data_IF_050901995424
#
_entry.id   IF_050901995424
#
_cell.length_a   1.000
_cell.length_b   1.000
_cell.length_c   1.000
_cell.angle_alpha   90.00
_cell.angle_beta   90.00
_cell.angle_gamma   90.00
#
_symmetry.space_group_name_H-M   'P 1'
#
loop_
_entity.id
_entity.type
_entity.pdbx_description
1 polymer ?
#
# COMPACT_ATOMS: atom_id res chain seq x y z
N UNK A 1 -6.05 -18.31 8.01
CA UNK A 1 -4.40 -17.65 7.80
C UNK A 1 -4.48 -16.51 7.40
N UNK A 2 -3.92 -15.90 7.96
CA UNK A 2 -3.19 -14.61 7.16
C UNK A 2 -2.74 -14.37 6.28
N UNK A 3 -2.74 -13.74 4.88
CA UNK A 3 -2.11 -13.51 3.93
C UNK A 3 -2.00 -11.67 4.11
N UNK A 4 -0.97 -11.43 3.57
CA UNK A 4 -0.69 -10.05 2.62
C UNK A 4 -0.68 -9.52 1.35
N UNK A 5 -0.85 -8.60 0.90
CA UNK A 5 -0.08 -8.04 -0.53
C UNK A 5 0.79 -7.27 0.23
N UNK A 6 2.16 -7.00 -0.62
CA UNK A 6 3.06 -5.77 -0.67
C UNK A 6 3.42 -5.93 -2.16
N UNK A 7 3.49 -4.00 -1.92
CA UNK A 7 3.96 -3.63 -3.60
C UNK A 7 4.93 -2.59 -2.69
N UNK A 8 6.12 -2.65 -4.06
CA UNK A 8 7.18 -1.72 -3.33
C UNK A 8 7.39 -1.01 -5.13
N UNK A 9 7.64 0.31 -4.88
CA UNK A 9 7.70 1.66 -5.88
C UNK A 9 8.28 2.46 -5.48
N UNK A 10 9.28 3.30 -6.21
CA UNK A 10 9.65 4.37 -5.73
C UNK A 10 9.73 5.84 -5.57
N UNK A 11 9.68 6.63 -4.49
CA UNK A 11 9.35 8.12 -5.07
C UNK A 11 10.72 8.89 -4.80
N UNK A 12 10.87 10.09 -5.84
CA UNK A 12 11.31 11.00 -5.45
C UNK A 12 11.99 11.60 -3.94
N UNK A 13 13.00 11.45 -3.57
CA UNK A 13 13.32 12.11 -2.34
C UNK A 13 12.76 13.68 -2.00
N UNK A 14 12.62 14.11 -3.38
CA UNK A 14 12.30 15.85 -3.16
C UNK A 14 10.78 15.76 -2.99
N UNK A 15 10.23 14.47 -3.49
CA UNK A 15 8.40 14.12 -3.11
C UNK A 15 8.30 13.80 -1.71
N UNK A 16 9.04 13.43 -0.78
CA UNK A 16 8.98 12.57 0.27
C UNK A 16 7.64 13.25 0.97
N UNK A 17 7.99 14.60 1.39
CA UNK A 17 6.81 15.61 2.16
C UNK A 17 5.15 15.56 1.38
N UNK A 18 5.55 15.50 0.25
CA UNK A 18 3.99 15.84 -0.41
C UNK A 18 3.39 14.11 -0.94
N UNK A 19 4.36 13.06 -0.97
CA UNK A 19 3.95 11.95 -0.59
C UNK A 19 3.53 11.35 0.72
N UNK A 20 3.82 11.64 1.81
CA UNK A 20 3.43 11.72 3.23
C UNK A 20 1.99 12.54 3.15
N UNK A 21 2.10 13.65 2.85
CA UNK A 21 0.62 14.67 3.02
C UNK A 21 -0.45 13.49 2.58
N UNK A 22 -0.48 13.10 0.77
CA UNK A 22 -0.99 12.61 -0.05
C UNK A 22 -1.49 11.44 0.36
N UNK A 23 -0.11 10.87 1.15
CA UNK A 23 -0.84 9.00 1.78
C UNK A 23 -1.72 9.28 2.79
N UNK A 24 -1.81 10.57 3.82
CA UNK A 24 -2.41 10.51 4.95
C UNK A 24 -3.99 11.11 4.19
N UNK A 25 -4.12 11.81 3.15
CA UNK A 25 -5.20 11.69 2.56
C UNK A 25 -5.84 10.62 2.53
N UNK A 26 -4.93 9.89 1.64
CA UNK A 26 -5.41 8.37 0.66
C UNK A 26 -6.29 7.78 2.10
N UNK A 27 -5.73 7.63 3.44
CA UNK A 27 -5.50 6.56 4.52
C UNK A 27 -6.63 6.98 5.23
N UNK A 28 -6.81 8.03 5.64
CA UNK A 28 -7.78 9.03 5.95
C UNK A 28 -8.99 8.49 5.56
N UNK A 29 -9.38 8.75 4.43
CA UNK A 29 -10.46 8.80 3.66
C UNK A 29 -11.11 6.91 3.62
N UNK A 30 -9.83 5.80 3.88
CA UNK A 30 -9.64 4.58 3.69
C UNK A 30 -10.66 4.27 4.75
N UNK A 31 -10.01 4.86 6.03
CA UNK A 31 -10.26 4.62 7.57
C UNK A 31 -11.87 5.29 7.37
N UNK A 32 -12.22 6.09 7.05
CA UNK A 32 -13.37 6.51 7.04
C UNK A 32 -14.78 5.86 6.17
N UNK A 33 -14.01 5.35 5.05
CA UNK A 33 -15.12 4.24 4.64
C UNK A 33 -14.78 2.64 4.48
N UNK A 34 -14.74 2.38 5.37
CA UNK A 34 -14.62 1.15 5.91
C UNK A 34 -14.87 -0.20 5.34
N UNK A 35 -16.41 0.03 4.35
CA UNK A 35 -17.47 -0.51 3.51
C UNK A 35 -16.97 -0.71 2.50
N UNK A 36 -15.59 0.06 2.22
CA UNK A 36 -15.33 -0.26 0.50
C UNK A 36 -13.89 -0.79 0.49
N UNK A 37 -13.58 -1.39 1.68
CA UNK A 37 -11.94 -2.21 1.86
C UNK A 37 -12.03 -2.94 3.11
N UNK A 38 -11.63 -4.50 2.31
CA UNK A 38 -12.03 -5.45 2.79
C UNK A 38 -10.19 -6.02 3.48
N UNK A 39 -9.77 -4.71 4.22
CA UNK A 39 -8.19 -5.55 4.31
C UNK A 39 -8.61 -5.47 6.11
N UNK A 40 -7.82 -6.15 7.08
CA UNK A 40 -8.16 -5.52 8.24
C UNK A 40 -7.02 -4.72 8.98
N UNK A 41 -6.04 -4.53 7.99
CA UNK A 41 -4.56 -3.56 8.21
C UNK A 41 -3.96 -3.25 7.13
N UNK A 42 -3.32 -1.71 6.88
CA UNK A 42 -2.40 -1.55 6.29
C UNK A 42 -1.15 -0.75 7.39
N UNK A 43 0.16 -1.12 6.21
CA UNK A 43 1.18 -0.34 6.96
C UNK A 43 1.82 -0.19 5.77
N UNK A 44 2.75 1.48 6.12
CA UNK A 44 3.29 1.82 4.74
C UNK A 44 5.10 2.22 5.54
N UNK A 45 6.02 1.65 4.48
CA UNK A 45 7.51 2.02 4.75
C UNK A 45 8.11 2.68 4.16
N UNK A 46 9.25 3.04 4.26
CA UNK A 46 10.18 3.72 2.95
C UNK A 46 11.78 3.71 3.62
N UNK A 47 12.10 3.71 2.93
CA UNK A 47 13.39 3.52 3.03
C UNK A 47 14.63 4.96 1.82
N UNK A 48 15.79 4.79 2.39
CA UNK A 48 16.68 5.49 1.52
C UNK A 48 17.02 4.08 0.02
N UNK A 49 17.29 4.58 -0.85
CA UNK A 49 17.27 3.62 -2.28
C UNK A 49 18.90 4.10 -1.96
N UNK A 50 19.58 2.48 -2.00
CA UNK A 50 21.31 2.51 -2.05
C UNK A 50 21.64 2.70 -3.34
N UNK A 51 21.07 2.60 -4.47
CA UNK A 51 21.78 2.46 -5.98
C UNK A 51 21.49 4.01 -6.14
N UNK A 52 20.32 4.62 -5.99
CA UNK A 52 19.95 5.76 -6.73
C UNK A 52 19.97 7.17 -5.14
N UNK A 53 21.22 7.81 -4.83
CA UNK A 53 20.84 8.92 -3.38
C UNK A 53 19.51 10.13 -3.70
N UNK A 54 18.89 10.00 -4.76
CA UNK A 54 17.44 11.12 -4.84
C UNK A 54 16.09 10.15 -5.13
N UNK A 55 16.25 9.06 -4.49
CA UNK A 55 14.84 8.06 -4.53
C UNK A 55 15.15 7.45 -3.49
N UNK A 56 13.92 7.45 -3.22
CA UNK A 56 13.26 6.34 -1.79
C UNK A 56 12.21 5.20 -2.33
N UNK A 57 12.95 4.01 -1.80
CA UNK A 57 11.77 2.71 -1.84
C UNK A 57 10.73 3.09 -0.82
N UNK A 58 9.27 2.60 -1.61
CA UNK A 58 8.12 3.27 -0.42
C UNK A 58 7.65 1.37 -0.85
N UNK A 59 6.95 0.77 0.59
CA UNK A 59 6.29 -0.50 0.34
C UNK A 59 4.81 -0.25 0.97
N UNK A 60 4.17 -0.48 0.96
CA UNK A 60 2.56 -0.37 1.28
C UNK A 60 2.72 -2.41 1.22
N UNK A 61 1.67 -2.95 2.86
CA UNK A 61 1.55 -4.01 3.28
C UNK A 61 0.66 -3.48 3.53
N UNK A 62 -0.82 -4.82 2.73
CA UNK A 62 -2.33 -5.08 3.15
C UNK A 62 -2.38 -6.74 3.48
N UNK A 63 -2.54 -6.45 4.81
CA UNK A 63 -2.97 -7.53 5.60
C UNK A 63 -4.70 -8.10 5.38
N UNK A 64 -4.95 -8.74 5.21
CA UNK A 64 -6.56 -9.75 5.03
C UNK A 64 -6.68 -11.09 5.34
N UNK A 65 -7.88 -11.60 5.85
CA UNK A 65 -8.50 -12.93 6.07
C UNK A 65 -8.67 -13.34 4.46
N UNK A 66 -9.33 -12.42 3.80
CA UNK A 66 -9.87 -13.59 2.48
C UNK A 66 -9.63 -11.95 1.46
N UNK A 67 -8.36 -13.12 0.32
CA UNK A 67 -7.93 -12.46 -0.84
C UNK A 67 -9.13 -11.70 -1.74
N UNK A 68 -9.82 -12.82 -2.10
CA UNK A 68 -10.80 -12.77 -3.20
C UNK A 68 -11.70 -11.12 -2.37
N UNK A 69 -12.20 -11.59 -1.39
CA UNK A 69 -13.18 -10.00 -1.15
C UNK A 69 -12.03 -8.84 -0.50
N UNK A 70 -11.05 -9.01 -0.31
CA UNK A 70 -9.98 -7.98 -0.88
C UNK A 70 -9.48 -7.27 -2.15
N UNK A 71 -9.71 -8.16 -3.15
CA UNK A 71 -9.20 -7.70 -4.34
C UNK A 71 -9.98 -7.62 -5.02
N UNK A 72 -11.46 -8.00 -4.89
CA UNK A 72 -12.63 -7.68 -5.13
C UNK A 72 -13.63 -6.30 -4.71
N UNK A 73 -13.29 -5.67 -3.25
CA UNK A 73 -13.52 -4.71 -3.00
C UNK A 73 -12.25 -3.46 -3.12
N UNK A 74 -11.00 -3.59 -3.91
CA UNK A 74 -10.26 -2.96 -4.65
C UNK A 74 -10.52 -2.00 -5.99
N UNK A 75 -10.98 -3.81 -6.72
CA UNK A 75 -11.36 -3.41 -7.84
C UNK A 75 -12.42 -2.41 -8.09
N UNK A 76 -13.98 -3.00 -7.60
CA UNK A 76 -15.15 -2.61 -6.99
C UNK A 76 -14.42 -1.03 -6.70
N UNK A 77 -13.87 -0.39 -5.68
CA UNK A 77 -13.77 0.87 -5.19
C UNK A 77 -13.09 1.87 -6.48
N UNK A 78 -12.25 1.31 -7.29
CA UNK A 78 -11.59 1.64 -8.36
C UNK A 78 -12.55 2.39 -9.22
N UNK A 79 -13.08 1.40 -9.70
CA UNK A 79 -14.35 1.19 -10.58
C UNK A 79 -15.31 2.52 -10.28
N UNK A 80 -15.85 2.22 -8.73
CA UNK A 80 -17.37 2.62 -9.09
C UNK A 80 -17.33 3.73 -7.43
N UNK A 81 -16.56 4.01 -7.42
CA UNK A 81 -15.71 5.34 -6.13
C UNK A 81 -15.03 6.14 -6.71
N UNK A 82 -15.34 7.46 -6.98
CA UNK A 82 -14.64 8.52 -7.52
C UNK A 82 -13.47 9.12 -6.87
N UNK A 83 -13.82 9.03 -5.38
CA UNK A 83 -12.80 9.74 -5.10
C UNK A 83 -11.67 8.40 -4.51
N UNK A 84 -11.87 6.85 -4.46
CA UNK A 84 -10.79 6.32 -4.57
C UNK A 84 -9.86 6.06 -6.00
N UNK A 85 -10.54 6.36 -6.94
CA UNK A 85 -10.22 6.38 -8.33
C UNK A 85 -8.94 7.58 -8.57
N UNK A 86 -9.61 8.94 -7.75
CA UNK A 86 -8.52 9.90 -8.01
C UNK A 86 -7.72 9.53 -7.29
N UNK A 87 -7.53 9.31 -5.75
CA UNK A 87 -6.55 9.10 -5.03
C UNK A 87 -5.68 8.21 -5.62
N UNK A 88 -5.83 6.84 -6.42
CA UNK A 88 -5.11 6.29 -6.67
C UNK A 88 -4.52 6.75 -7.71
N UNK A 89 -5.02 7.55 -8.68
CA UNK A 89 -4.44 8.20 -9.89
C UNK A 89 -3.60 9.46 -9.52
N UNK A 90 -3.76 10.07 -8.43
CA UNK A 90 -2.56 11.16 -7.85
C UNK A 90 -1.68 10.33 -7.17
N UNK A 91 -1.67 9.43 -6.47
CA UNK A 91 -0.59 8.94 -6.06
C UNK A 91 0.34 8.33 -7.01
N UNK A 92 -0.12 7.60 -8.27
CA UNK A 92 0.33 6.94 -9.55
C UNK A 92 1.15 8.40 -10.17
N UNK A 93 0.81 9.38 -9.85
CA UNK A 93 1.56 10.36 -10.54
C UNK A 93 2.68 10.65 -10.06
N UNK A 94 3.13 10.23 -8.50
CA UNK A 94 4.01 10.29 -7.86
C UNK A 94 5.21 9.40 -7.97
N UNK A 95 4.74 8.60 -8.51
CA UNK A 95 5.71 6.84 -8.69
C UNK A 95 7.25 7.38 -9.99
N UNK A 96 8.01 7.31 -9.62
CA UNK A 96 9.33 7.23 -10.43
C UNK A 96 8.50 6.65 -11.77
N UNK A 97 8.87 6.95 -12.64
CA UNK A 97 8.14 6.51 -13.79
C UNK A 97 9.35 4.93 -14.25
N UNK A 98 8.64 3.58 -14.41
CA UNK A 98 9.72 2.48 -14.18
C UNK A 98 9.25 1.46 -13.13
N UNK A 99 8.65 2.58 -11.94
CA UNK A 99 9.41 1.59 -10.91
C UNK A 99 7.65 0.86 -10.20
N UNK A 100 6.65 1.36 -11.31
CA UNK A 100 5.58 0.95 -10.40
C UNK A 100 5.19 -0.46 -10.44
N UNK A 101 5.07 -0.78 -9.16
CA UNK A 101 4.59 -2.20 -9.58
C UNK A 101 3.62 -2.77 -10.12
N UNK A 102 4.47 -4.27 -11.02
CA UNK A 102 3.91 -4.73 -11.99
C UNK A 102 2.62 -5.83 -11.72
N UNK A 103 2.39 -6.13 -10.47
CA UNK A 103 1.67 -6.95 -9.80
C UNK A 103 1.78 -7.24 -8.19
N UNK A 104 1.09 -7.50 -7.67
CA UNK A 104 1.39 -7.53 -6.01
C UNK A 104 1.93 -9.10 -5.74
N UNK A 105 2.77 -9.14 -4.53
CA UNK A 105 3.28 -10.37 -4.23
C UNK A 105 2.70 -10.62 -3.00
N UNK A 106 1.90 -11.77 -2.66
CA UNK A 106 1.24 -12.24 -1.90
C UNK A 106 1.93 -13.17 -1.14
N UNK A 107 1.39 -13.09 0.10
CA UNK A 107 2.63 -13.70 1.03
C UNK A 107 1.70 -14.36 2.02
N UNK A 108 1.82 -15.68 2.53
CA UNK A 108 0.74 -16.23 3.52
C UNK A 108 1.87 -16.85 5.07
N UNK A 109 1.07 -16.24 5.90
CA UNK A 109 2.35 -16.19 7.15
C UNK A 109 2.13 -17.29 7.79
N UNK A 110 3.67 -18.28 8.03
CA UNK A 110 3.54 -19.53 8.75
C UNK A 110 3.08 -19.24 10.34
N UNK A 111 1.98 -18.93 11.30
CA UNK A 111 1.48 -18.64 11.93
C UNK A 111 2.24 -19.62 13.24
N UNK A 112 2.70 -20.88 12.97
CA UNK A 112 3.16 -21.69 13.80
C UNK A 112 4.95 -21.71 13.93
N UNK A 113 5.42 -20.85 13.10
CA UNK A 113 6.95 -20.13 13.09
C UNK A 113 7.21 -19.22 13.75
N UNK A 114 6.23 -18.31 14.20
CA UNK A 114 6.31 -17.10 14.96
C UNK A 114 6.71 -17.36 16.13
N UNK A 115 7.58 -15.87 16.41
CA UNK A 115 8.28 -15.65 17.90
C UNK A 115 8.20 -14.43 18.38
N UNK A 116 7.76 -14.03 19.33
CA UNK A 116 7.43 -13.02 20.19
C UNK A 116 8.09 -12.81 21.43
N UNK A 117 8.89 -11.60 21.81
CA UNK A 117 9.29 -11.48 22.85
C UNK A 117 8.27 -9.81 23.49
N UNK A 118 8.58 -10.30 24.99
CA UNK A 118 8.15 -9.19 25.46
C UNK A 118 8.62 -8.42 26.71
N UNK A 119 9.29 -7.51 25.82
CA UNK A 119 11.03 -6.80 25.83
C UNK A 119 10.62 -5.69 26.44
#
# INVERSE_FOLDING_TARGET
MTQIDSMRFRIAKADHEKALRLLTKILDYQRSHPELYHYTRTRSYFMDAEDCPDQEIWMFIDEYDDREAYWDSLQKAMRDDPSSAENNRTWMELIVPGTAPKGHEVWTEMEDLRVEFDH
#
